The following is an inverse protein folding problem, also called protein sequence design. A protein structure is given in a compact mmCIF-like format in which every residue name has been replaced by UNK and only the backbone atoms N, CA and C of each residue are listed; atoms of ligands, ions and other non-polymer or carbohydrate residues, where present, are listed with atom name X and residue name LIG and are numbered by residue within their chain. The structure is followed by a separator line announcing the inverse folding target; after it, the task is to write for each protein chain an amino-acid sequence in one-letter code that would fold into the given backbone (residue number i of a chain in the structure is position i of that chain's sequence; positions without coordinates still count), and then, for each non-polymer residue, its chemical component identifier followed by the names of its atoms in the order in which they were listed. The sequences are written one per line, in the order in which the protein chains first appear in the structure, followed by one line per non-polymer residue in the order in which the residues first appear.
data_IF_921509469431
#
_entry.id   IF_921509469431
#
_cell.length_a   1.000
_cell.length_b   1.000
_cell.length_c   1.000
_cell.angle_alpha   90.00
_cell.angle_beta   90.00
_cell.angle_gamma   90.00
#
_symmetry.space_group_name_H-M   'P 1'
#
loop_
_entity.id
_entity.type
_entity.pdbx_description
1 polymer ?
#
# COMPACT_ATOMS: atom_id res chain seq x y z
N UNK A 1 -10.00 31.31 37.60
CA UNK A 1 -10.08 31.63 36.46
C UNK A 1 -8.62 31.06 35.46
N UNK A 2 -9.42 29.77 35.25
CA UNK A 2 -9.73 29.09 34.06
C UNK A 2 -9.35 29.64 32.30
N UNK A 3 -8.91 28.87 31.96
CA UNK A 3 -9.43 28.40 30.58
C UNK A 3 -8.81 27.07 30.34
N UNK A 4 -9.68 25.90 29.82
CA UNK A 4 -9.38 24.78 29.57
C UNK A 4 -9.37 25.08 27.83
N UNK A 5 -8.84 25.31 26.91
CA UNK A 5 -8.81 24.94 25.58
C UNK A 5 -9.07 23.80 25.51
N UNK A 6 -10.65 23.47 25.31
CA UNK A 6 -10.84 22.64 24.44
C UNK A 6 -10.34 21.83 23.05
N UNK A 7 -10.17 21.09 22.74
CA UNK A 7 -9.54 20.57 22.14
C UNK A 7 -10.67 19.93 21.01
N UNK A 8 -10.53 20.44 19.73
CA UNK A 8 -11.68 20.07 18.86
C UNK A 8 -11.77 18.73 18.42
N UNK A 9 -13.31 18.70 18.54
CA UNK A 9 -13.16 17.02 17.95
C UNK A 9 -13.03 16.64 16.69
N UNK A 10 -11.93 15.76 16.69
CA UNK A 10 -11.46 15.72 15.27
C UNK A 10 -12.86 15.40 14.32
N UNK A 11 -12.69 16.21 13.24
CA UNK A 11 -13.64 15.49 11.76
C UNK A 11 -13.51 14.27 11.70
N UNK A 12 -14.68 13.25 11.77
CA UNK A 12 -14.23 12.01 11.22
C UNK A 12 -13.74 11.78 9.82
N UNK A 13 -12.79 12.02 9.59
CA UNK A 13 -12.30 11.62 7.73
C UNK A 13 -12.02 10.75 7.65
N UNK A 14 -13.25 10.51 6.93
CA UNK A 14 -13.39 8.83 6.36
C UNK A 14 -12.77 9.37 4.89
N UNK A 15 -11.77 8.27 4.71
CA UNK A 15 -10.86 8.68 3.39
C UNK A 15 -11.39 7.54 2.31
N UNK A 16 -12.57 8.66 0.92
CA UNK A 16 -12.88 7.83 0.04
C UNK A 16 -11.68 7.47 -0.97
N UNK A 17 -11.78 6.15 -1.83
CA UNK A 17 -10.60 5.54 -2.47
C UNK A 17 -10.50 6.65 -3.46
N UNK A 18 -11.63 7.65 -3.74
CA UNK A 18 -10.87 8.64 -4.92
C UNK A 18 -9.76 9.69 -4.31
N UNK A 19 -10.03 10.33 -3.03
CA UNK A 19 -9.19 11.02 -2.39
C UNK A 19 -7.92 10.36 -2.00
N UNK A 20 -7.81 8.72 -1.91
CA UNK A 20 -6.96 7.66 -1.27
C UNK A 20 -4.85 8.53 -2.43
N UNK A 21 -5.03 8.61 -3.33
CA UNK A 21 -4.33 8.86 -4.32
C UNK A 21 -3.43 10.74 -4.10
N UNK A 22 -4.57 10.88 -3.38
CA UNK A 22 -4.19 12.69 -2.97
C UNK A 22 -3.49 12.59 -1.32
N UNK A 23 -4.10 11.61 -0.63
CA UNK A 23 -3.92 11.82 0.83
C UNK A 23 -2.80 10.87 0.97
N UNK A 24 -2.38 9.71 0.47
CA UNK A 24 -1.27 8.49 0.02
C UNK A 24 -0.73 8.48 -1.13
N UNK A 25 0.80 9.90 -0.97
CA UNK A 25 1.63 9.37 -2.19
C UNK A 25 2.41 8.79 -1.98
N UNK A 26 3.43 8.77 -0.83
CA UNK A 26 4.53 7.48 -0.50
C UNK A 26 4.20 7.17 0.94
N UNK A 27 5.03 5.71 1.57
CA UNK A 27 4.87 5.77 2.70
C UNK A 27 4.88 6.28 3.80
N UNK A 28 5.52 7.54 3.83
CA UNK A 28 6.10 8.99 4.34
C UNK A 28 4.17 9.48 4.95
N UNK A 29 3.62 9.24 4.19
CA UNK A 29 2.56 10.09 4.28
C UNK A 29 1.82 9.39 5.58
N UNK A 30 2.21 7.93 5.75
CA UNK A 30 1.53 6.86 6.56
C UNK A 30 2.09 7.11 8.18
N UNK A 31 3.28 7.95 8.12
CA UNK A 31 3.87 8.32 9.38
C UNK A 31 3.30 9.50 10.69
N UNK A 32 3.16 8.93 11.39
CA UNK A 32 2.54 10.22 12.33
C UNK A 32 0.85 9.31 12.65
N UNK A 33 0.17 9.25 11.57
CA UNK A 33 -1.05 8.73 11.26
C UNK A 33 -1.64 8.22 12.75
N UNK A 34 -2.77 8.27 13.80
CA UNK A 34 -3.14 7.67 14.45
C UNK A 34 -3.60 6.36 13.85
N UNK A 35 -4.20 5.17 14.99
CA UNK A 35 -4.91 4.34 14.78
C UNK A 35 -6.11 3.89 13.53
N UNK A 36 -6.94 4.80 13.93
CA UNK A 36 -8.20 4.94 13.17
C UNK A 36 -7.87 5.91 11.86
N UNK A 37 -7.12 6.79 11.94
CA UNK A 37 -6.45 7.13 10.64
C UNK A 37 -6.15 5.91 9.50
N UNK A 38 -5.15 5.03 10.20
CA UNK A 38 -4.59 3.96 8.79
C UNK A 38 -5.91 2.98 8.74
N UNK A 39 -6.53 3.09 9.46
CA UNK A 39 -7.81 2.07 9.42
C UNK A 39 -8.67 2.48 8.33
N UNK A 40 -8.77 4.16 8.12
CA UNK A 40 -9.17 4.95 7.00
C UNK A 40 -8.68 4.20 5.52
N UNK A 41 -7.28 4.84 5.88
CA UNK A 41 -6.82 4.11 4.73
C UNK A 41 -6.91 2.73 4.40
N UNK A 42 -6.81 2.04 5.20
CA UNK A 42 -7.21 0.66 4.81
C UNK A 42 -8.22 0.31 4.27
N UNK A 43 -9.12 0.83 4.54
CA UNK A 43 -10.89 1.11 4.23
C UNK A 43 -10.86 1.11 2.61
N UNK A 44 -10.21 2.37 2.28
CA UNK A 44 -10.03 3.02 0.97
C UNK A 44 -9.20 2.29 0.40
N UNK A 45 -7.95 2.06 0.53
CA UNK A 45 -7.11 0.88 0.07
C UNK A 45 -7.92 -0.78 -0.43
N UNK A 46 -8.87 -1.39 0.24
CA UNK A 46 -9.32 -2.49 0.16
C UNK A 46 -10.20 -1.88 -1.03
N UNK A 47 -11.16 -1.01 -0.93
CA UNK A 47 -12.28 -0.56 -2.08
C UNK A 47 -11.82 -0.43 -3.36
N UNK A 48 -10.48 0.63 -3.25
CA UNK A 48 -9.87 0.27 -4.98
C UNK A 48 -9.15 -1.00 -5.15
N UNK A 49 -8.94 -1.77 -4.40
CA UNK A 49 -8.53 -3.07 -4.92
C UNK A 49 -9.84 -3.80 -5.26
N UNK A 50 -10.78 -4.01 -4.79
CA UNK A 50 -11.76 -4.80 -5.33
C UNK A 50 -12.18 -3.83 -6.54
N UNK A 51 -12.36 -2.80 -6.61
CA UNK A 51 -13.17 -1.90 -7.63
C UNK A 51 -12.23 -2.29 -8.85
N UNK A 52 -10.71 -2.33 -8.55
CA UNK A 52 -9.82 -2.41 -9.70
C UNK A 52 -9.75 -3.83 -10.57
N UNK A 53 -9.46 -5.20 -9.32
CA UNK A 53 -9.56 -6.51 -9.80
C UNK A 53 -10.87 -6.69 -10.03
N UNK A 54 -11.85 -6.16 -9.63
CA UNK A 54 -13.43 -6.72 -10.55
C UNK A 54 -12.93 -6.40 -12.15
N UNK A 55 -12.34 -5.44 -12.59
CA UNK A 55 -12.37 -5.41 -13.79
C UNK A 55 -11.29 -5.63 -14.57
N UNK A 56 -10.00 -5.80 -13.71
CA UNK A 56 -9.04 -6.54 -14.66
C UNK A 56 -8.20 -7.22 -14.35
N UNK A 57 -8.82 -8.10 -13.35
CA UNK A 57 -8.34 -9.55 -12.82
C UNK A 57 -7.55 -9.23 -11.71
N UNK A 58 -7.19 -10.32 -11.04
CA UNK A 58 -5.91 -10.29 -10.27
C UNK A 58 -6.09 -11.28 -8.82
N UNK A 59 -5.19 -11.14 -8.08
CA UNK A 59 -5.22 -11.93 -6.57
C UNK A 59 -5.87 -11.33 -5.71
N UNK A 60 -7.21 -11.29 -5.63
CA UNK A 60 -7.75 -10.17 -4.84
C UNK A 60 -7.66 -11.14 -3.34
N UNK A 61 -7.88 -12.37 -2.48
CA UNK A 61 -7.77 -12.84 -1.39
C UNK A 61 -6.13 -12.75 -0.78
N UNK A 62 -5.28 -12.83 -1.33
CA UNK A 62 -4.61 -12.62 -1.04
C UNK A 62 -3.83 -11.07 -0.69
N UNK A 63 -4.57 -10.39 -1.41
CA UNK A 63 -4.01 -8.93 -1.53
C UNK A 63 -5.02 -8.19 -0.46
N UNK A 64 -6.46 -8.58 -0.24
CA UNK A 64 -6.65 -7.83 1.04
C UNK A 64 -6.43 -8.93 2.29
N UNK A 65 -6.06 -9.35 2.31
CA UNK A 65 -5.79 -10.09 3.41
C UNK A 65 -4.69 -9.45 4.37
N UNK A 66 -3.41 -8.72 3.42
CA UNK A 66 -2.16 -7.99 3.87
C UNK A 66 -2.25 -6.74 3.62
N UNK A 67 -3.67 -6.14 4.14
CA UNK A 67 -3.59 -4.68 3.60
C UNK A 67 -3.49 -4.14 4.99
N UNK A 68 -3.82 -3.93 6.49
CA UNK A 68 -3.08 -3.58 7.44
C UNK A 68 -2.09 -3.89 7.49
N UNK A 69 -1.92 -5.37 7.39
CA UNK A 69 0.10 -5.42 7.62
C UNK A 69 0.71 -4.64 6.80
N UNK A 70 0.68 -4.38 5.73
CA UNK A 70 1.21 -3.82 4.66
C UNK A 70 1.58 -2.16 4.97
N UNK A 71 0.25 -1.46 5.41
CA UNK A 71 0.14 -0.44 6.38
C UNK A 71 0.90 -0.47 7.39
N UNK A 72 1.14 -1.18 8.14
CA UNK A 72 1.89 -1.26 9.30
C UNK A 72 3.68 -1.09 9.32
N UNK A 73 3.83 -2.04 8.07
CA UNK A 73 5.06 -2.37 7.92
C UNK A 73 6.02 -0.77 7.32
N UNK A 74 4.65 -0.24 6.33
CA UNK A 74 5.43 0.84 5.72
C UNK A 74 5.14 2.33 6.50
N UNK A 75 4.26 1.79 7.96
CA UNK A 75 4.64 2.96 8.71
C UNK A 75 5.76 3.41 9.59
N UNK A 76 6.37 2.22 10.31
CA UNK A 76 7.27 1.81 11.23
C UNK A 76 8.51 1.56 10.36
N UNK A 77 8.79 1.03 9.25
CA UNK A 77 10.27 1.01 8.36
C UNK A 77 10.42 1.86 7.48
N UNK A 78 11.51 2.55 7.48
CA UNK A 78 12.00 3.67 6.62
C UNK A 78 12.39 3.27 5.24
N UNK A 79 11.29 2.80 4.23
CA UNK A 79 11.40 2.01 3.06
C UNK A 79 11.52 3.45 2.42
N UNK A 80 12.34 3.59 0.98
CA UNK A 80 13.48 1.85 0.70
C UNK A 80 14.02 1.57 1.25
N UNK A 81 14.88 1.96 2.07
CA UNK A 81 15.80 2.14 2.65
C UNK A 81 16.20 0.91 3.38
N UNK A 82 14.97 1.12 4.41
CA UNK A 82 14.97 -0.70 4.64
C UNK A 82 13.93 -1.41 3.78
N UNK A 83 14.52 -2.45 3.27
CA UNK A 83 13.94 -3.54 2.17
C UNK A 83 12.81 -4.24 2.40
N UNK A 84 11.35 -3.92 1.98
CA UNK A 84 10.71 -5.04 1.73
C UNK A 84 10.71 -6.06 0.75
N UNK A 85 10.70 -7.72 1.42
CA UNK A 85 11.19 -8.62 0.06
C UNK A 85 9.69 -9.73 0.46
N UNK A 86 8.85 -9.39 -0.63
CA UNK A 86 7.84 -10.02 -1.05
C UNK A 86 8.09 -11.71 -1.34
N UNK A 87 7.35 -12.64 -0.74
CA UNK A 87 7.44 -14.29 -1.36
C UNK A 87 6.50 -14.20 -2.26
N UNK A 88 6.48 -14.84 -3.47
CA UNK A 88 5.51 -14.45 -4.87
C UNK A 88 5.55 -13.40 -5.05
N UNK A 89 4.95 -12.53 -4.42
CA UNK A 89 4.49 -10.80 -4.41
C UNK A 89 3.07 -10.83 -4.94
N UNK A 90 2.26 -12.05 -4.84
CA UNK A 90 0.76 -11.44 -5.77
C UNK A 90 -0.02 -11.00 -4.91
N UNK A 91 0.54 -10.87 -3.26
CA UNK A 91 -0.58 -9.88 -2.36
C UNK A 91 0.34 -8.49 -2.29
N UNK A 92 0.71 -7.86 -2.99
CA UNK A 92 1.72 -6.58 -3.26
C UNK A 92 0.72 -5.34 -3.52
N UNK A 93 -0.61 -5.31 -4.00
CA UNK A 93 -1.53 -4.96 -4.27
C UNK A 93 -1.48 -3.22 -3.41
N UNK A 94 -1.77 -3.86 -1.99
CA UNK A 94 -1.52 -2.42 -1.11
C UNK A 94 -0.14 -1.69 -1.21
N UNK A 95 0.69 -2.30 -1.83
CA UNK A 95 2.21 -2.06 -1.58
C UNK A 95 2.30 -0.95 -2.69
N UNK A 96 1.61 -1.50 -3.57
CA UNK A 96 1.80 -0.97 -5.07
C UNK A 96 0.64 0.51 -4.84
N UNK A 97 -0.55 0.91 -4.24
CA UNK A 97 -0.85 1.86 -3.93
C UNK A 97 -0.05 2.96 -2.90
N UNK A 98 0.06 2.47 -1.81
CA UNK A 98 0.52 3.65 -1.40
C UNK A 98 2.06 3.70 -1.57
N UNK A 99 2.78 3.15 -2.73
CA UNK A 99 4.20 3.31 -3.21
C UNK A 99 4.41 4.18 -4.15
N UNK A 100 3.26 5.22 -4.63
CA UNK A 100 3.07 6.03 -5.37
C UNK A 100 2.51 5.19 -6.68
N UNK A 101 1.79 4.43 -6.89
CA UNK A 101 0.81 3.78 -8.18
C UNK A 101 -0.33 3.80 -8.22
N UNK A 102 -1.10 4.34 -6.84
CA UNK A 102 -2.31 4.89 -6.58
C UNK A 102 -3.28 5.11 -8.35
N UNK A 103 -2.72 6.54 -8.86
CA UNK A 103 -3.31 6.82 -9.85
C UNK A 103 -3.43 6.14 -11.34
N UNK A 104 -1.97 4.97 -11.41
CA UNK A 104 -2.30 4.22 -12.42
C UNK A 104 -2.52 2.65 -11.65
N UNK A 105 -3.28 2.58 -10.69
CA UNK A 105 -3.59 1.46 -9.81
C UNK A 105 -4.48 0.43 -10.99
N UNK A 106 -5.96 1.44 -11.67
CA UNK A 106 -6.52 0.97 -12.68
C UNK A 106 -6.22 0.09 -13.70
N UNK A 107 -4.72 0.34 -14.25
CA UNK A 107 -4.04 -0.07 -15.43
C UNK A 107 -2.98 -1.58 -14.72
N UNK A 108 -3.94 -1.96 -13.47
CA UNK A 108 -3.12 -3.47 -13.18
C UNK A 108 -3.44 -4.90 -14.16
N UNK A 109 -2.23 -4.84 -14.66
CA UNK A 109 -2.04 -6.12 -15.17
C UNK A 109 -2.63 -6.35 -17.04
N UNK A 110 -3.16 -4.80 -17.30
CA UNK A 110 -3.31 -4.35 -18.42
C UNK A 110 -1.88 -4.29 -19.57
N UNK A 111 -2.20 -4.61 -20.90
CA UNK A 111 -0.84 -4.04 -21.62
C UNK A 111 -0.20 -2.69 -21.33
N UNK A 112 0.97 -2.53 -21.14
CA UNK A 112 1.75 -0.88 -21.23
C UNK A 112 1.38 -0.91 -19.59
N UNK A 113 0.46 -1.44 -18.66
CA UNK A 113 -0.13 -0.68 -17.74
C UNK A 113 0.90 -1.82 -16.57
N UNK A 114 0.70 -1.59 -15.08
CA UNK A 114 1.30 -2.52 -14.15
C UNK A 114 0.94 -3.53 -13.90
N UNK A 115 2.34 -4.08 -13.82
CA UNK A 115 2.27 -5.85 -13.15
C UNK A 115 1.72 -5.55 -11.94
N UNK A 116 1.23 -6.86 -11.89
CA UNK A 116 0.26 -7.98 -10.93
C UNK A 116 1.35 -8.59 -9.69
N UNK A 117 2.61 -8.10 -9.81
CA UNK A 117 3.42 -8.33 -8.91
C UNK A 117 4.86 -6.97 -8.75
N UNK A 118 5.23 -7.49 -7.99
CA UNK A 118 6.69 -6.29 -7.61
C UNK A 118 7.79 -6.47 -8.90
N UNK A 119 7.85 -5.05 -9.32
CA UNK A 119 8.68 -5.26 -10.62
C UNK A 119 9.80 -3.77 -10.52
N UNK A 120 11.00 -3.42 -10.22
CA UNK A 120 11.82 -2.87 -9.94
C UNK A 120 11.50 -1.64 -11.18
N UNK A 121 11.32 -1.86 -12.60
CA UNK A 121 11.46 -0.84 -12.78
C UNK A 121 10.18 0.17 -12.74
N UNK A 122 9.08 -0.16 -12.01
CA UNK A 122 8.04 0.62 -11.49
C UNK A 122 8.36 0.85 -10.63
N UNK A 123 8.89 1.35 -9.61
CA UNK A 123 9.24 1.66 -8.12
C UNK A 123 10.48 0.75 -7.75
N UNK A 124 11.34 2.26 -6.78
CA UNK A 124 12.49 1.92 -6.21
C UNK A 124 12.02 1.12 -4.73
N UNK A 125 10.31 1.14 -4.46
CA UNK A 125 9.84 0.12 -3.51
C UNK A 125 10.41 -1.10 -3.72
N UNK A 126 10.17 -1.74 -4.83
CA UNK A 126 10.40 -2.73 -5.56
C UNK A 126 11.70 -3.64 -5.63
N UNK A 127 12.59 -4.35 -4.28
CA UNK A 127 13.54 -4.33 -4.69
C UNK A 127 13.79 -5.37 -5.43
N UNK A 128 13.26 -6.06 -6.05
CA UNK A 128 13.31 -7.14 -6.78
C UNK A 128 12.51 -7.57 -7.90
N UNK A 129 12.31 -8.16 -8.81
CA UNK A 129 10.91 -8.51 -9.80
C UNK A 129 10.91 -10.49 -9.22
N UNK A 130 9.57 -10.66 -9.04
CA UNK A 130 9.49 -11.84 -8.45
C UNK A 130 7.69 -12.40 -8.97
N UNK A 131 7.75 -13.50 -8.93
CA UNK A 131 6.43 -14.26 -9.22
C UNK A 131 6.42 -15.78 -8.80
N UNK A 132 7.80 -15.91 -8.51
CA UNK A 132 7.52 -17.76 -7.89
C UNK A 132 7.95 -17.58 -6.44
N UNK A 133 7.42 -18.89 -5.74
CA UNK A 133 7.58 -18.69 -4.25
C UNK A 133 8.56 -19.50 -4.03
N UNK A 134 9.17 -19.25 -2.79
CA UNK A 134 10.48 -19.37 -1.78
C UNK A 134 11.45 -19.19 -2.57
N UNK A 135 11.69 -17.72 -3.34
CA UNK A 135 12.54 -17.00 -3.45
C UNK A 135 13.15 -15.86 -2.72
N UNK A 136 12.21 -15.65 -1.84
CA UNK A 136 12.27 -14.56 -0.44
C UNK A 136 13.64 -14.31 0.04
N UNK A 137 14.11 -15.60 0.66
CA UNK A 137 15.08 -15.76 1.82
C UNK A 137 16.36 -15.72 1.07
N UNK A 138 16.84 -16.18 -0.31
CA UNK A 138 17.58 -16.30 -1.51
C UNK A 138 17.79 -14.84 -1.63
N UNK A 139 16.71 -13.93 -2.08
CA UNK A 139 16.86 -12.55 -2.97
C UNK A 139 17.27 -11.75 -1.28
N UNK A 140 16.88 -11.68 -0.13
CA UNK A 140 16.49 -11.08 1.16
C UNK A 140 18.51 -11.45 1.72
N UNK A 141 19.09 -12.62 1.22
CA UNK A 141 20.41 -12.66 1.44
C UNK A 141 21.63 -12.14 0.18
N UNK A 142 21.03 -11.85 -0.42
CA UNK A 142 21.71 -11.33 -1.89
C UNK A 142 21.83 -9.57 -1.60
N UNK A 143 20.85 -9.15 -1.24
CA UNK A 143 20.63 -7.37 -0.99
C UNK A 143 21.25 -7.16 0.25
#
# INVERSE_FOLDING_TARGET
MDRGAGREKGEDMTIDSKDLARKVRSPEDLRGLSAAELSDVAAAVREKIVSTVSKTGGHLASSLGVVELTLAMHSVFDTPKDKIVWDVGHQCYAHKIITGRCDRFDTLRQFGGISGYPKRQESPYDVYDTGHASGSISYALGL
#
